data_IF_961149085110
#
_entry.id   IF_961149085110
#
_cell.length_a   1.000
_cell.length_b   1.000
_cell.length_c   1.000
_cell.angle_alpha   90.00
_cell.angle_beta   90.00
_cell.angle_gamma   90.00
#
_symmetry.space_group_name_H-M   'P 1'
#
loop_
_entity.id
_entity.type
_entity.pdbx_description
1 polymer ?
#
# COMPACT_ATOMS: atom_id res chain seq x y z
N UNK A 1 6.08 18.71 -12.03
CA UNK A 1 4.61 17.34 -11.64
C UNK A 1 5.57 16.32 -12.61
N UNK A 2 5.65 15.01 -11.79
CA UNK A 2 5.31 13.64 -12.50
C UNK A 2 6.33 12.91 -11.27
N UNK A 3 5.11 11.68 -10.98
CA UNK A 3 5.12 10.35 -10.84
C UNK A 3 5.72 9.63 -9.30
N UNK A 4 5.20 9.55 -8.24
CA UNK A 4 5.19 8.63 -7.42
C UNK A 4 3.62 7.80 -6.71
N UNK A 5 3.62 6.62 -7.82
CA UNK A 5 2.67 6.03 -7.67
C UNK A 5 2.71 4.89 -6.73
N UNK A 6 3.71 4.12 -6.55
CA UNK A 6 3.49 2.50 -6.04
C UNK A 6 3.42 2.38 -4.42
N UNK A 7 3.80 3.04 -3.79
CA UNK A 7 2.93 2.95 -2.44
C UNK A 7 1.86 4.13 -2.05
N UNK A 8 1.70 4.88 -2.87
CA UNK A 8 0.36 6.18 -2.85
C UNK A 8 -0.85 4.96 -3.29
N UNK A 9 -0.64 4.04 -4.34
CA UNK A 9 -1.80 3.42 -5.39
C UNK A 9 -2.24 2.14 -3.97
N UNK A 10 -1.79 1.89 -3.04
CA UNK A 10 -2.20 0.55 -1.79
C UNK A 10 -3.29 1.65 -0.98
N UNK A 11 -2.24 2.80 -0.45
CA UNK A 11 -2.98 3.25 0.58
C UNK A 11 -4.28 4.46 -0.02
N UNK A 12 -4.26 5.01 -1.39
CA UNK A 12 -5.53 6.00 -1.39
C UNK A 12 -6.97 4.42 -1.63
N UNK A 13 -6.39 3.26 -2.18
CA UNK A 13 -7.38 2.01 -2.05
C UNK A 13 -7.87 1.76 -0.93
N UNK A 14 -6.74 1.33 0.11
CA UNK A 14 -7.22 1.58 1.47
C UNK A 14 -8.01 2.65 2.08
N UNK A 15 -7.79 3.90 1.91
CA UNK A 15 -8.29 4.67 2.60
C UNK A 15 -9.39 4.96 2.14
N UNK A 16 -9.58 4.88 0.70
CA UNK A 16 -10.93 4.49 -0.22
C UNK A 16 -12.05 3.66 -0.23
N UNK A 17 -11.63 2.39 0.93
CA UNK A 17 -12.32 1.42 1.41
C UNK A 17 -12.54 1.57 2.70
N UNK A 18 -12.30 1.71 3.18
CA UNK A 18 -12.23 2.35 4.97
C UNK A 18 -13.07 3.44 4.88
N UNK A 19 -13.33 4.64 4.09
CA UNK A 19 -13.84 5.77 4.08
C UNK A 19 -15.32 5.71 3.79
N UNK A 20 -15.14 4.59 2.62
CA UNK A 20 -16.84 4.03 1.52
C UNK A 20 -17.52 2.98 2.61
N UNK A 21 -17.02 2.22 3.25
CA UNK A 21 -17.57 1.57 4.72
C UNK A 21 -18.51 2.08 5.36
N UNK A 22 -19.48 2.47 5.20
CA UNK A 22 -20.46 3.39 6.19
C UNK A 22 -21.28 4.49 5.20
N UNK A 23 -20.82 5.25 4.20
CA UNK A 23 -22.12 6.12 3.95
C UNK A 23 -22.30 6.40 2.46
N UNK A 24 -23.75 6.80 2.09
CA UNK A 24 -24.23 7.54 0.94
C UNK A 24 -22.84 8.55 0.73
N UNK A 25 -22.39 7.99 -0.47
CA UNK A 25 -21.62 8.70 -1.98
C UNK A 25 -20.82 10.00 -0.96
N UNK A 26 -19.29 9.81 -0.93
CA UNK A 26 -18.29 10.72 -0.48
C UNK A 26 -19.11 11.94 -2.27
N UNK A 27 -20.16 12.66 -1.79
CA UNK A 27 -20.32 13.83 -2.70
C UNK A 27 -19.59 15.25 -2.36
N UNK A 28 -18.85 14.77 -1.59
CA UNK A 28 -17.81 15.73 -2.16
C UNK A 28 -16.47 15.49 -1.36
N UNK A 29 -15.30 16.54 -2.38
CA UNK A 29 -14.17 16.43 -2.21
C UNK A 29 -13.83 16.77 -0.56
N UNK A 30 -13.92 15.62 0.42
CA UNK A 30 -13.68 15.78 2.23
C UNK A 30 -12.45 15.86 1.97
N UNK A 31 -11.92 16.64 1.82
CA UNK A 31 -10.37 17.52 2.16
C UNK A 31 -10.05 16.37 3.10
N UNK A 32 -9.15 15.52 2.55
CA UNK A 32 -8.07 14.51 2.84
C UNK A 32 -7.01 15.78 3.77
N UNK A 33 -7.13 16.60 3.39
CA UNK A 33 -6.29 18.28 4.03
C UNK A 33 -4.60 17.70 4.04
N UNK A 34 -4.32 17.49 5.06
CA UNK A 34 -2.80 17.05 5.14
C UNK A 34 -2.51 15.84 5.34
N UNK A 35 -3.51 14.67 5.39
CA UNK A 35 -3.13 13.52 5.35
C UNK A 35 -2.01 12.89 4.39
N UNK A 36 -2.56 12.86 3.44
CA UNK A 36 -1.60 12.60 1.69
C UNK A 36 0.04 12.69 2.51
N UNK A 37 0.38 13.99 2.64
CA UNK A 37 1.37 14.77 3.13
C UNK A 37 2.22 14.25 3.86
N UNK A 38 1.49 14.08 5.42
CA UNK A 38 1.76 14.02 6.19
C UNK A 38 2.05 12.49 6.17
N UNK A 39 1.07 11.24 5.43
CA UNK A 39 1.45 9.68 5.21
C UNK A 39 3.14 10.42 4.61
N UNK A 40 3.14 10.94 3.45
CA UNK A 40 4.70 10.91 2.51
C UNK A 40 5.68 11.20 3.42
N UNK A 41 5.21 12.26 4.51
CA UNK A 41 6.67 12.65 5.48
C UNK A 41 6.93 11.04 6.31
N UNK A 42 6.14 10.43 6.48
CA UNK A 42 5.98 9.14 7.54
C UNK A 42 6.69 8.03 7.02
N UNK A 43 7.07 8.21 5.75
CA UNK A 43 7.35 6.94 4.64
C UNK A 43 9.13 7.08 4.26
N UNK A 44 9.32 6.57 5.43
CA UNK A 44 10.81 6.81 5.59
C UNK A 44 11.64 5.51 4.87
N UNK A 45 10.73 4.76 4.03
CA UNK A 45 11.31 3.85 3.02
C UNK A 45 11.19 4.06 1.08
N UNK A 46 11.17 5.61 1.02
CA UNK A 46 10.84 6.50 -0.24
C UNK A 46 11.80 6.36 -0.55
N UNK A 47 12.12 5.80 -1.96
CA UNK A 47 13.23 5.93 -2.93
C UNK A 47 13.69 7.53 -3.32
N UNK A 48 14.89 7.60 -3.15
CA UNK A 48 14.75 9.50 -3.46
C UNK A 48 15.56 9.43 -4.15
N UNK A 49 15.32 10.07 -5.75
CA UNK A 49 15.31 10.34 -6.62
C UNK A 49 16.74 11.17 -6.95
N UNK A 50 17.77 10.82 -7.88
CA UNK A 50 19.40 11.23 -7.97
C UNK A 50 20.18 10.56 -6.80
N UNK A 51 19.61 10.24 -5.86
CA UNK A 51 20.32 9.47 -4.56
C UNK A 51 20.76 7.92 -4.35
N UNK A 52 19.06 7.19 -4.60
CA UNK A 52 18.42 5.85 -4.42
C UNK A 52 18.26 5.48 -5.97
N UNK A 53 17.69 6.01 -6.92
CA UNK A 53 16.79 5.87 -7.73
C UNK A 53 17.02 6.87 -8.80
N UNK A 54 17.29 6.71 -9.89
CA UNK A 54 17.40 7.43 -11.06
C UNK A 54 16.72 7.26 -12.04
N UNK A 55 16.01 8.35 -12.33
CA UNK A 55 15.35 8.01 -13.76
C UNK A 55 15.90 9.00 -15.22
N UNK A 56 15.92 7.89 -16.25
CA UNK A 56 16.17 8.33 -17.10
C UNK A 56 15.23 8.40 -18.78
N UNK A 57 14.60 9.67 -18.77
CA UNK A 57 13.64 10.08 -19.38
C UNK A 57 14.04 9.80 -20.67
N UNK A 58 15.28 9.20 -21.40
CA UNK A 58 15.57 9.51 -22.71
C UNK A 58 16.24 7.89 -23.08
N UNK A 59 16.40 7.13 -21.97
CA UNK A 59 17.22 6.06 -22.10
C UNK A 59 16.43 4.90 -21.64
N UNK A 60 17.15 3.64 -21.91
CA UNK A 60 16.76 2.16 -21.65
C UNK A 60 17.65 1.85 -20.51
N UNK A 61 18.23 1.52 -19.49
CA UNK A 61 16.52 1.34 -18.34
C UNK A 61 15.37 2.74 -18.08
N UNK A 62 14.49 2.92 -18.29
CA UNK A 62 13.73 3.81 -18.16
C UNK A 62 14.04 4.47 -16.36
N UNK A 63 14.25 3.36 -15.83
CA UNK A 63 15.01 3.67 -14.21
C UNK A 63 15.86 2.67 -13.97
N UNK A 64 17.01 3.31 -13.23
CA UNK A 64 18.09 2.14 -12.59
C UNK A 64 18.27 2.77 -10.71
N UNK A 65 18.64 1.96 -10.37
CA UNK A 65 18.99 2.11 -9.04
C UNK A 65 20.77 2.02 -8.74
N UNK A 66 20.88 3.31 -8.00
CA UNK A 66 22.25 3.43 -7.40
C UNK A 66 22.65 2.24 -6.46
N UNK A 67 23.57 2.12 -5.95
CA UNK A 67 24.37 0.96 -5.15
C UNK A 67 23.84 1.40 -3.56
N UNK A 68 23.10 2.82 -3.21
CA UNK A 68 22.42 3.03 -2.28
C UNK A 68 21.17 2.72 -2.28
N UNK A 69 19.92 2.79 -3.33
CA UNK A 69 18.81 2.29 -3.61
C UNK A 69 18.79 0.65 -3.94
N UNK A 70 20.01 0.03 -4.47
CA UNK A 70 19.89 -1.59 -4.82
C UNK A 70 20.24 -1.90 -2.75
N UNK A 71 21.34 -0.95 -2.11
CA UNK A 71 21.48 -1.47 -0.68
C UNK A 71 19.31 -1.68 -0.15
N UNK A 72 18.91 -0.34 0.16
CA UNK A 72 17.83 0.20 0.34
C UNK A 72 16.39 -1.08 -0.21
N UNK A 73 16.82 -1.24 -1.02
CA UNK A 73 15.60 -2.69 -1.62
C UNK A 73 15.65 -3.99 -0.68
N UNK A 74 16.68 -4.07 0.20
CA UNK A 74 17.20 -5.34 1.20
C UNK A 74 16.36 -4.89 2.21
N UNK A 75 15.54 -3.96 2.38
CA UNK A 75 14.89 -3.87 3.33
C UNK A 75 13.64 -4.82 3.15
N UNK A 76 13.21 -4.84 4.33
CA UNK A 76 11.97 -5.72 4.96
C UNK A 76 10.76 -5.42 3.44
N UNK A 77 10.41 -4.48 3.92
CA UNK A 77 8.94 -3.71 3.32
C UNK A 77 9.22 -4.34 2.19
N UNK A 78 10.50 -3.61 1.40
CA UNK A 78 10.85 -4.10 -0.63
C UNK A 78 10.77 -5.78 -0.60
N UNK A 79 11.60 -6.69 0.62
CA UNK A 79 11.71 -7.67 0.18
C UNK A 79 10.26 -8.48 0.31
N UNK A 80 9.43 -8.14 1.09
CA UNK A 80 8.00 -8.58 1.36
C UNK A 80 7.08 -8.23 0.17
N UNK A 81 7.46 -7.05 0.05
CA UNK A 81 6.39 -6.47 -1.30
C UNK A 81 6.82 -7.30 -2.34
N UNK A 82 7.75 -7.29 -3.20
CA UNK A 82 8.56 -8.36 -4.30
C UNK A 82 8.11 -9.41 -4.04
N UNK A 83 7.82 -10.72 -2.82
CA UNK A 83 7.42 -11.70 -3.10
C UNK A 83 5.93 -11.95 -2.95
N UNK A 84 5.44 -11.00 -3.02
CA UNK A 84 3.53 -10.15 -2.88
C UNK A 84 3.64 -10.60 -4.96
N UNK A 85 4.76 -9.96 -5.04
CA UNK A 85 4.74 -9.73 -7.25
C UNK A 85 4.97 -10.64 -7.64
N UNK A 86 5.93 -11.66 -7.22
CA UNK A 86 6.40 -12.82 -8.06
C UNK A 86 5.51 -13.66 -7.55
N UNK A 87 4.21 -13.29 -6.87
CA UNK A 87 3.21 -14.30 -6.79
C UNK A 87 2.13 -14.42 -7.87
N UNK A 88 1.79 -13.09 -8.12
CA UNK A 88 1.28 -12.75 -9.15
C UNK A 88 1.59 -13.14 -10.56
N UNK A 89 3.71 -13.12 -11.18
CA UNK A 89 4.07 -13.17 -11.98
C UNK A 89 3.67 -14.90 -12.77
N UNK A 90 3.78 -16.00 -11.89
CA UNK A 90 3.94 -17.26 -11.91
C UNK A 90 2.51 -17.63 -12.88
N UNK A 91 1.56 -17.10 -12.97
CA UNK A 91 0.44 -17.55 -13.72
C UNK A 91 -0.67 -17.12 -13.81
N UNK A 92 -1.02 -15.94 -15.48
CA UNK A 92 -2.36 -15.34 -15.24
C UNK A 92 -3.21 -16.36 -15.20
N UNK A 93 -2.89 -17.62 -16.12
CA UNK A 93 -4.00 -18.45 -16.10
C UNK A 93 -4.46 -19.72 -15.10
N UNK A 94 -3.83 -19.52 -14.02
CA UNK A 94 -4.39 -19.62 -12.38
C UNK A 94 -5.72 -19.36 -12.13
N UNK A 95 -6.19 -20.21 -11.22
CA UNK A 95 -7.50 -19.73 -10.82
C UNK A 95 -7.33 -19.69 -9.24
N UNK A 96 -7.17 -18.29 -9.11
CA UNK A 96 -7.40 -17.73 -8.06
C UNK A 96 -7.66 -18.60 -6.46
N UNK A 97 -6.36 -19.66 -6.39
CA UNK A 97 -6.97 -20.50 -4.95
C UNK A 97 -6.38 -20.25 -4.44
N UNK A 98 -6.14 -18.80 -2.95
CA UNK A 98 -5.18 -18.80 -2.08
C UNK A 98 -3.96 -19.98 -1.35
N UNK A 99 -3.15 -20.18 -1.71
CA UNK A 99 -2.19 -20.87 -1.53
C UNK A 99 -1.88 -20.46 0.43
N UNK A 100 -1.54 -21.69 1.14
CA UNK A 100 -0.65 -21.04 2.27
C UNK A 100 0.21 -20.48 2.66
N UNK A 101 1.26 -20.33 1.45
CA UNK A 101 2.52 -19.52 1.02
C UNK A 101 1.88 -18.05 0.71
N UNK A 102 1.11 -17.95 -0.42
CA UNK A 102 0.17 -16.80 -0.77
C UNK A 102 -0.25 -15.76 0.97
N UNK A 103 -0.66 -16.68 1.52
CA UNK A 103 -1.65 -16.17 2.54
C UNK A 103 -0.22 -15.38 4.11
N UNK A 104 0.61 -16.31 4.16
CA UNK A 104 1.49 -15.88 5.12
C UNK A 104 2.55 -14.96 4.60
N UNK A 105 2.96 -14.37 2.95
CA UNK A 105 3.19 -13.62 2.31
C UNK A 105 2.36 -12.10 2.34
N UNK A 106 1.51 -12.22 1.80
CA UNK A 106 -0.21 -11.31 2.80
C UNK A 106 0.23 -10.89 4.07
N UNK A 107 -0.19 -11.71 5.26
CA UNK A 107 0.23 -11.71 6.46
C UNK A 107 1.45 -10.77 6.61
N UNK A 108 2.82 -11.20 6.06
CA UNK A 108 4.47 -10.50 6.34
C UNK A 108 4.44 -8.88 5.84
N UNK A 109 3.80 -9.20 4.61
CA UNK A 109 3.93 -7.70 4.17
C UNK A 109 2.72 -6.56 5.44
N UNK A 110 1.52 -7.19 5.67
CA UNK A 110 0.65 -6.35 6.34
C UNK A 110 1.68 -6.18 7.28
N UNK A 111 2.54 -6.98 8.30
CA UNK A 111 3.05 -6.73 9.29
C UNK A 111 4.56 -5.80 9.19
N UNK A 112 4.80 -5.63 7.69
CA UNK A 112 6.03 -4.66 7.53
C UNK A 112 5.58 -3.16 7.59
N UNK A 113 4.29 -2.73 6.57
CA UNK A 113 3.87 -1.95 6.55
C UNK A 113 3.52 -1.03 8.00
N UNK A 114 2.99 -2.09 8.58
CA UNK A 114 2.03 -1.37 10.34
C UNK A 114 2.92 -1.07 11.44
N UNK A 115 3.67 -0.28 10.68
CA UNK A 115 4.77 -0.13 11.82
C UNK A 115 4.53 1.41 12.90
N UNK A 116 4.93 1.29 13.85
CA UNK A 116 5.15 2.46 14.56
C UNK A 116 5.77 3.88 13.91
N UNK A 117 5.02 5.02 13.56
CA UNK A 117 5.59 6.23 12.96
C UNK A 117 5.55 6.35 11.33
N UNK A 118 5.51 5.00 11.24
CA UNK A 118 4.53 5.15 9.71
C UNK A 118 3.53 5.88 9.23
N UNK A 119 3.78 5.23 7.60
CA UNK A 119 2.49 5.56 6.91
C UNK A 119 0.93 5.15 7.34
N UNK A 120 1.20 3.84 7.73
CA UNK A 120 -0.25 3.54 8.06
C UNK A 120 -0.60 3.63 9.79
N UNK A 121 -0.16 3.89 10.44
CA UNK A 121 -0.13 4.47 11.64
C UNK A 121 -0.74 6.22 11.22
N UNK A 122 -0.57 6.71 10.24
CA UNK A 122 -0.84 7.83 10.21
C UNK A 122 -2.41 7.61 8.96
N UNK A 123 -2.64 6.97 8.81
CA UNK A 123 -3.56 6.95 7.97
C UNK A 123 -4.60 6.02 9.13
N UNK A 124 -4.61 5.34 9.76
CA UNK A 124 -4.95 4.77 11.15
C UNK A 124 -5.51 5.79 11.97
N UNK A 125 -5.01 6.43 12.26
CA UNK A 125 -5.06 7.79 13.86
C UNK A 125 -6.03 8.53 12.39
N UNK A 126 -6.05 8.95 11.48
CA UNK A 126 -6.91 9.87 11.24
C UNK A 126 -8.25 9.47 10.54
N UNK A 127 -8.35 8.27 10.57
CA UNK A 127 -9.62 7.31 10.36
C UNK A 127 -10.49 7.16 11.54
N UNK A 128 -9.62 6.86 12.99
CA UNK A 128 -9.63 6.94 14.09
C UNK A 128 -10.39 8.42 14.70
N UNK A 129 -9.81 9.51 14.08
CA UNK A 129 -10.18 10.70 14.56
C UNK A 129 -11.45 11.29 13.98
N UNK A 130 -11.57 10.79 12.80
CA UNK A 130 -12.60 10.78 11.97
C UNK A 130 -13.94 9.84 12.47
N UNK A 131 -14.01 8.85 13.65
CA UNK A 131 -14.96 7.78 14.09
C UNK A 131 -15.36 6.51 12.80
N UNK A 132 -14.24 6.71 12.08
CA UNK A 132 -14.47 5.78 11.00
C UNK A 132 -14.13 4.42 11.35
N UNK A 133 -13.23 4.67 12.52
CA UNK A 133 -12.82 2.83 13.00
C UNK A 133 -12.71 3.18 14.53
N UNK A 134 -13.73 2.27 15.41
CA UNK A 134 -13.54 2.30 16.71
C UNK A 134 -12.68 1.49 17.77
N UNK A 135 -11.50 0.61 16.86
CA UNK A 135 -10.53 -0.13 16.99
C UNK A 135 -9.53 0.96 17.61
N UNK A 136 -8.92 0.52 19.10
CA UNK A 136 -8.27 1.32 19.77
C UNK A 136 -6.72 1.21 19.38
N UNK A 137 -6.13 0.33 18.70
CA UNK A 137 -5.09 -0.29 18.30
C UNK A 137 -4.47 0.04 17.04
N UNK A 138 -3.56 0.25 16.27
CA UNK A 138 -3.07 0.19 14.91
C UNK A 138 -2.84 -1.83 14.63
N UNK A 139 -2.38 -2.92 15.66
CA UNK A 139 -2.06 -4.13 15.51
C UNK A 139 -3.69 -4.80 15.08
N UNK A 140 -4.84 -4.23 15.75
CA UNK A 140 -6.06 -4.64 15.47
C UNK A 140 -6.66 -4.02 14.10
N UNK A 141 -5.80 -3.21 13.56
CA UNK A 141 -6.37 -2.46 11.88
C UNK A 141 -5.94 -3.43 10.80
N UNK A 142 -4.84 -4.37 10.74
CA UNK A 142 -4.32 -5.54 10.11
C UNK A 142 -4.93 -6.08 9.46
N UNK A 143 -6.13 -7.12 10.18
CA UNK A 143 -7.28 -7.66 9.48
C UNK A 143 -8.10 -6.84 8.49
N UNK A 144 -8.43 -5.84 8.77
CA UNK A 144 -9.11 -5.19 7.75
C UNK A 144 -8.33 -4.01 7.05
N UNK A 145 -6.84 -3.90 6.88
CA UNK A 145 -5.93 -4.00 6.02
C UNK A 145 -5.72 -5.09 4.94
N UNK A 146 -6.43 -6.52 5.45
CA UNK A 146 -5.77 -7.77 4.40
C UNK A 146 -6.87 -7.75 3.76
N UNK A 147 -8.32 -7.87 4.53
CA UNK A 147 -9.41 -7.82 4.17
C UNK A 147 -9.70 -7.09 2.96
N UNK A 148 -9.12 -5.86 2.58
CA UNK A 148 -9.28 -4.17 1.92
C UNK A 148 -8.81 -4.66 0.22
N UNK A 149 -7.08 -5.41 0.81
CA UNK A 149 -5.80 -5.19 0.16
C UNK A 149 -6.12 -6.55 -0.96
N UNK A 150 -6.07 -7.85 -0.07
CA UNK A 150 -5.86 -8.79 -1.06
C UNK A 150 -7.20 -10.31 -1.17
N UNK A 151 -8.49 -9.68 -0.31
CA UNK A 151 -10.00 -10.54 -0.25
C UNK A 151 -10.76 -9.90 -1.27
N UNK A 152 -11.14 -10.70 -1.97
CA UNK A 152 -12.34 -10.86 -3.42
C UNK A 152 -13.61 -10.87 -2.21
N UNK A 153 -14.67 -9.12 -2.09
CA UNK A 153 -16.11 -9.13 -1.54
C UNK A 153 -16.69 -9.37 -2.68
N UNK A 154 -17.48 -10.95 -2.18
CA UNK A 154 -18.61 -11.73 -3.13
C UNK A 154 -19.75 -10.32 -3.76
N UNK A 155 -19.67 -9.15 -3.71
CA UNK A 155 -20.47 -8.52 -4.55
C UNK A 155 -20.23 -7.44 -5.29
N UNK A 156 -20.40 -7.25 -6.25
CA UNK A 156 -20.75 -6.71 -7.42
C UNK A 156 -19.88 -4.33 -6.99
N UNK A 157 -19.27 -4.43 -6.05
CA UNK A 157 -18.23 -3.53 -5.87
C UNK A 157 -16.93 -3.90 -6.24
N UNK A 158 -16.20 -4.56 -7.27
CA UNK A 158 -14.91 -4.66 -7.27
C UNK A 158 -13.77 -3.96 -7.72
N UNK A 159 -13.64 -3.69 -5.98
CA UNK A 159 -11.99 -3.23 -6.06
C UNK A 159 -11.26 -4.41 -5.81
N UNK A 160 -11.05 -5.52 -6.72
CA UNK A 160 -9.34 -5.71 -7.11
C UNK A 160 -8.71 -4.64 -7.56
N UNK A 161 -7.84 -4.38 -6.32
CA UNK A 161 -6.24 -3.46 -6.35
C UNK A 161 -5.84 -3.87 -7.47
N UNK A 162 -5.89 -3.55 -8.49
CA UNK A 162 -4.78 -3.86 -9.47
C UNK A 162 -3.58 -3.03 -9.09
N UNK A 163 -2.95 -4.02 -8.63
CA UNK A 163 -1.32 -3.49 -8.16
C UNK A 163 -0.74 -2.93 -9.60
N UNK A 164 -0.39 -2.11 -10.04
CA UNK A 164 0.39 -1.44 -11.31
C UNK A 164 0.21 -0.13 -11.22
#
# INVERSE_FOLDING_TARGET
>A
MNSYYFIFGFLSCVLGKCLCEGQKSLNSKSDLGNLCQNMWNAAGNNLKIGKEIIINENSTPLMTLTAQGKAKLKRDIFVKFKALLNNYEEDEKRPEIPSATEQREEDAFINAITVNGGPMQVAFNYLKDKGKVSIGRLDQFKPVLKKCGFRNTPSGWGCKVFWF
#
